data_IF_731971556443
#
_entry.id   IF_731971556443
#
_cell.length_a   1.000
_cell.length_b   1.000
_cell.length_c   1.000
_cell.angle_alpha   90.00
_cell.angle_beta   90.00
_cell.angle_gamma   90.00
#
_symmetry.space_group_name_H-M   'P 1'
#
loop_
_entity.id
_entity.type
_entity.pdbx_description
1 polymer ?
#
# COMPACT_ATOMS: atom_id res chain seq x y z
N UNK A 1 -5.31 -1.67 -11.55
CA UNK A 1 -4.73 -0.73 -11.89
C UNK A 1 -4.59 -0.24 -13.19
N UNK A 2 -4.96 -0.80 -14.01
CA UNK A 2 -5.30 -0.62 -15.49
C UNK A 2 -6.61 0.49 -15.60
N UNK A 3 -7.69 0.71 -14.73
CA UNK A 3 -8.29 1.83 -14.88
C UNK A 3 -7.82 3.04 -14.30
N UNK A 4 -6.06 2.86 -13.69
CA UNK A 4 -5.73 4.23 -13.47
C UNK A 4 -5.11 4.53 -14.39
N UNK A 5 -3.96 3.62 -15.28
CA UNK A 5 -3.71 4.02 -16.28
C UNK A 5 -4.34 4.72 -17.32
N UNK A 6 -5.50 3.81 -17.37
CA UNK A 6 -6.33 4.43 -18.36
C UNK A 6 -6.76 5.82 -18.15
N UNK A 7 -7.33 6.20 -16.99
CA UNK A 7 -7.65 7.57 -16.69
C UNK A 7 -6.41 8.71 -16.50
N UNK A 8 -4.98 8.52 -16.75
CA UNK A 8 -3.81 8.76 -16.37
C UNK A 8 -3.33 9.17 -17.82
N UNK A 9 -4.29 8.61 -19.43
CA UNK A 9 -3.85 8.47 -20.40
C UNK A 9 -2.21 7.72 -20.75
N UNK A 10 -2.24 6.54 -20.14
CA UNK A 10 -1.16 5.60 -20.04
C UNK A 10 -1.88 4.54 -21.24
N UNK A 11 -0.86 4.04 -21.09
CA UNK A 11 -1.01 2.39 -21.71
C UNK A 11 -1.56 1.80 -20.82
N UNK A 12 -2.89 0.71 -21.47
CA UNK A 12 -3.46 -0.18 -20.55
C UNK A 12 -2.20 -1.04 -19.50
N UNK A 13 -2.44 -1.14 -18.29
CA UNK A 13 -1.22 -1.92 -17.99
C UNK A 13 -1.78 -1.96 -16.02
N UNK A 14 -1.29 -3.27 -15.65
CA UNK A 14 -1.65 -3.33 -14.12
C UNK A 14 0.04 -2.62 -13.02
N UNK A 15 0.90 -3.04 -13.83
CA UNK A 15 1.52 -1.49 -13.67
C UNK A 15 1.80 0.20 -14.15
N UNK A 16 0.76 0.90 -13.91
CA UNK A 16 1.26 2.37 -14.35
C UNK A 16 2.25 3.08 -13.64
N UNK A 17 2.63 4.02 -14.80
CA UNK A 17 3.98 4.88 -13.88
C UNK A 17 3.13 6.22 -13.29
N UNK A 18 1.83 6.14 -13.19
CA UNK A 18 0.89 7.45 -12.44
C UNK A 18 0.92 6.96 -11.42
N UNK A 19 0.82 5.80 -10.72
CA UNK A 19 1.49 5.40 -9.25
C UNK A 19 2.39 4.76 -8.88
N UNK A 20 2.87 4.76 -7.69
CA UNK A 20 4.04 4.65 -7.06
C UNK A 20 3.94 2.83 -6.95
N UNK A 21 4.64 2.27 -7.28
CA UNK A 21 4.77 0.95 -7.23
C UNK A 21 4.70 -0.05 -5.87
N UNK A 22 4.67 0.75 -4.76
CA UNK A 22 4.69 -0.38 -3.79
C UNK A 22 2.97 0.15 -3.58
N UNK A 23 1.80 1.04 -3.48
CA UNK A 23 0.56 1.89 -3.70
C UNK A 23 0.25 1.07 -4.89
N UNK A 24 0.05 0.70 -6.07
CA UNK A 24 0.04 -0.28 -6.92
C UNK A 24 -0.01 -1.66 -6.53
N UNK A 25 1.19 -2.09 -5.84
CA UNK A 25 1.34 -3.79 -5.20
C UNK A 25 0.12 -3.56 -4.12
N UNK A 26 -0.20 -2.19 -3.27
CA UNK A 26 -0.88 -2.70 -2.28
C UNK A 26 -2.83 -2.71 -2.89
N UNK A 27 -2.77 -1.84 -4.16
CA UNK A 27 -4.20 -1.81 -4.66
C UNK A 27 -4.48 -3.01 -5.18
N UNK A 28 -3.57 -3.14 -6.37
CA UNK A 28 -4.04 -4.76 -6.38
C UNK A 28 -4.15 -5.73 -6.16
N UNK A 29 -3.34 -5.97 -4.26
CA UNK A 29 -3.67 -7.36 -3.46
C UNK A 29 -5.05 -7.32 -2.81
N UNK A 30 -5.18 -5.71 -2.61
CA UNK A 30 -6.88 -5.61 -1.76
C UNK A 30 -7.79 -5.70 -3.10
N UNK A 31 -7.73 -5.66 -4.06
CA UNK A 31 -8.57 -5.71 -5.35
C UNK A 31 -8.87 -7.45 -5.56
N UNK A 32 -7.98 -7.75 -5.28
CA UNK A 32 -7.73 -9.30 -5.56
C UNK A 32 -8.24 -10.28 -4.61
N UNK A 33 -8.24 -9.86 -2.99
CA UNK A 33 -8.90 -10.38 -1.41
C UNK A 33 -9.97 -9.78 -1.55
N UNK A 34 -10.63 -8.58 -2.22
CA UNK A 34 -11.89 -8.06 -1.93
C UNK A 34 -13.03 -8.66 -2.87
N UNK A 35 -14.20 -9.26 -2.47
CA UNK A 35 -15.58 -9.81 -3.32
C UNK A 35 -15.95 -8.77 -3.76
N UNK A 36 -16.89 -9.35 -4.92
CA UNK A 36 -17.51 -8.14 -5.96
C UNK A 36 -18.29 -7.15 -5.63
N UNK A 37 -19.21 -7.43 -4.09
CA UNK A 37 -19.85 -5.98 -3.57
C UNK A 37 -18.70 -5.28 -3.26
N UNK A 38 -18.48 -5.66 -2.12
CA UNK A 38 -16.86 -4.64 -2.16
C UNK A 38 -16.00 -4.17 -2.60
N UNK A 39 -15.80 -4.68 -4.26
CA UNK A 39 -15.27 -4.15 -5.15
C UNK A 39 -16.12 -3.06 -6.09
N UNK A 40 -17.29 -2.56 -5.71
CA UNK A 40 -17.79 -1.42 -6.15
C UNK A 40 -17.70 0.13 -5.47
N UNK A 41 -17.08 -0.61 -4.16
CA UNK A 41 -16.91 0.54 -3.16
C UNK A 41 -14.75 1.40 -3.28
N UNK A 42 -14.51 -0.08 -3.73
CA UNK A 42 -13.01 0.32 -4.37
C UNK A 42 -12.87 1.32 -5.43
N UNK A 43 -13.98 1.26 -6.42
CA UNK A 43 -14.17 1.66 -7.71
C UNK A 43 -13.69 3.25 -7.68
N UNK A 44 -14.14 4.04 -6.85
CA UNK A 44 -14.50 5.22 -6.63
C UNK A 44 -13.07 5.44 -5.97
N UNK A 45 -12.38 4.78 -5.80
CA UNK A 45 -10.88 5.28 -4.86
C UNK A 45 -9.81 5.29 -6.16
N UNK A 46 -10.19 4.93 -7.61
CA UNK A 46 -9.41 4.88 -8.48
C UNK A 46 -8.58 5.91 -9.23
N UNK A 47 -9.37 7.47 -8.80
CA UNK A 47 -8.92 8.59 -9.07
C UNK A 47 -7.61 9.02 -7.99
N UNK A 48 -8.20 8.43 -7.00
CA UNK A 48 -7.14 9.11 -5.66
C UNK A 48 -5.73 8.58 -5.81
N UNK A 49 -5.40 7.20 -6.85
CA UNK A 49 -4.28 6.75 -6.69
C UNK A 49 -3.08 7.40 -7.49
N UNK A 50 -4.45 8.27 -8.62
CA UNK A 50 -3.64 8.65 -10.22
C UNK A 50 -2.47 9.72 -9.99
N UNK A 51 -1.69 10.28 -10.33
CA UNK A 51 -0.72 11.11 -9.95
C UNK A 51 0.14 10.64 -8.82
N UNK A 52 -0.24 10.03 -7.76
CA UNK A 52 0.73 9.69 -6.76
C UNK A 52 2.30 8.89 -7.03
N UNK A 53 2.66 9.56 -7.94
CA UNK A 53 4.03 8.85 -8.54
C UNK A 53 5.34 8.97 -7.91
N UNK A 54 5.40 9.72 -6.64
CA UNK A 54 6.85 10.36 -6.29
C UNK A 54 7.98 8.88 -5.73
N UNK A 55 8.88 8.98 -5.86
CA UNK A 55 9.86 8.04 -5.54
C UNK A 55 10.87 8.34 -4.57
N UNK A 56 10.44 9.25 -3.22
CA UNK A 56 10.52 9.30 -2.33
C UNK A 56 10.69 8.35 -1.45
N UNK A 57 11.63 7.68 -0.82
CA UNK A 57 11.91 6.07 0.15
C UNK A 57 10.82 6.33 1.49
N UNK A 58 10.42 7.33 1.81
CA UNK A 58 9.24 7.99 2.66
C UNK A 58 8.27 7.31 2.23
N UNK A 59 7.98 7.30 1.10
CA UNK A 59 6.67 6.30 0.89
C UNK A 59 6.21 5.39 0.77
N UNK A 60 7.35 4.42 0.73
CA UNK A 60 7.88 3.22 0.87
C UNK A 60 7.43 2.68 2.43
N UNK A 61 7.71 3.75 3.40
CA UNK A 61 8.16 3.29 4.73
C UNK A 61 6.63 3.63 4.93
N UNK A 62 6.29 4.72 4.59
CA UNK A 62 4.53 5.36 4.97
C UNK A 62 3.69 4.08 4.66
N UNK A 63 3.57 3.82 3.04
CA UNK A 63 2.48 2.66 3.05
C UNK A 63 3.09 1.25 4.13
N UNK A 64 4.17 1.00 4.00
CA UNK A 64 4.37 -0.42 4.72
C UNK A 64 3.79 -0.09 6.62
N UNK A 65 4.41 0.79 6.97
CA UNK A 65 4.03 1.24 8.23
C UNK A 65 2.32 1.18 8.53
N UNK A 66 1.86 2.06 7.60
CA UNK A 66 0.14 2.19 7.58
C UNK A 66 -0.45 0.59 7.57
N UNK A 67 -0.12 -0.57 6.30
CA UNK A 67 -1.07 -1.17 6.41
C UNK A 67 -0.73 -2.79 7.20
N UNK A 68 0.67 -2.67 7.99
CA UNK A 68 0.82 -3.34 8.73
C UNK A 68 0.35 -2.74 10.42
N UNK A 69 0.54 -1.57 10.34
CA UNK A 69 -0.80 -1.13 12.34
C UNK A 69 -2.22 -1.47 11.69
N UNK A 70 -2.74 -1.08 10.38
CA UNK A 70 -4.02 -1.25 9.65
C UNK A 70 -4.63 -2.97 10.07
N UNK A 71 -3.82 -4.09 9.74
CA UNK A 71 -4.03 -5.25 9.87
C UNK A 71 -3.88 -5.60 11.55
N UNK A 72 -2.91 -4.90 12.42
CA UNK A 72 -1.98 -5.69 13.35
C UNK A 72 -3.02 -6.17 14.23
N UNK A 73 -4.16 -5.53 14.34
CA UNK A 73 -5.23 -6.29 15.50
C UNK A 73 -6.34 -7.36 15.40
N UNK A 74 -6.34 -7.62 13.52
CA UNK A 74 -7.28 -8.81 13.49
C UNK A 74 -6.47 -9.64 12.41
N UNK A 75 -5.31 -9.45 12.44
CA UNK A 75 -4.14 -11.16 11.69
C UNK A 75 -4.28 -11.82 12.85
N UNK A 76 -4.22 -12.87 12.66
CA UNK A 76 -3.66 -14.18 13.74
C UNK A 76 -2.20 -13.76 14.54
N UNK A 77 -2.21 -14.29 15.61
CA UNK A 77 -0.99 -14.28 16.51
C UNK A 77 0.27 -14.19 15.68
N UNK A 78 0.75 -15.64 15.10
CA UNK A 78 1.78 -15.79 14.17
C UNK A 78 1.89 -14.82 13.44
N UNK A 79 0.95 -13.87 12.14
CA UNK A 79 0.99 -12.65 11.64
C UNK A 79 0.97 -11.38 12.38
N UNK A 80 0.60 -11.20 13.48
CA UNK A 80 0.70 -10.14 14.42
C UNK A 80 2.47 -10.04 14.71
N UNK A 81 2.90 -11.27 14.90
CA UNK A 81 4.58 -10.93 15.34
C UNK A 81 5.11 -10.85 13.94
N UNK A 82 5.00 -11.09 12.63
CA UNK A 82 5.68 -10.55 11.63
C UNK A 82 5.01 -9.46 10.98
N UNK A 83 4.32 -8.71 11.11
CA UNK A 83 3.81 -7.95 11.09
C UNK A 83 4.85 -6.53 12.09
N UNK A 84 4.50 -7.26 13.50
CA UNK A 84 5.29 -6.28 14.39
C UNK A 84 6.56 -5.96 13.92
N UNK A 85 7.40 -6.97 13.34
CA UNK A 85 8.80 -6.98 13.21
C UNK A 85 9.17 -6.21 12.11
N UNK A 86 7.55 -6.05 11.09
CA UNK A 86 7.59 -4.98 9.87
C UNK A 86 7.43 -3.56 10.05
N UNK A 87 6.77 -3.30 11.58
CA UNK A 87 6.79 -2.00 12.29
C UNK A 87 8.03 -2.07 12.94
N UNK A 88 8.69 -2.36 12.91
CA UNK A 88 10.21 -2.23 13.82
C UNK A 88 11.00 -1.99 13.12
N UNK A 89 11.01 -2.68 11.49
CA UNK A 89 11.82 -2.36 10.66
C UNK A 89 11.45 -1.17 9.98
N UNK A 90 10.24 -0.54 9.81
CA UNK A 90 9.79 1.10 9.69
C UNK A 90 10.30 1.77 10.60
N UNK A 91 10.04 1.47 11.68
CA UNK A 91 10.61 2.65 12.57
C UNK A 91 12.43 2.86 12.28
N UNK A 92 12.88 1.59 12.04
CA UNK A 92 14.81 1.89 12.02
C UNK A 92 15.06 2.49 10.56
N UNK A 93 14.06 2.20 9.78
CA UNK A 93 13.96 3.02 8.32
C UNK A 93 13.66 4.47 8.15
N UNK A 94 13.08 4.78 9.07
CA UNK A 94 12.49 6.60 9.21
C UNK A 94 14.09 7.03 10.44
N UNK A 95 14.53 6.08 11.61
CA UNK A 95 15.84 6.29 12.24
C UNK A 95 17.09 7.07 11.13
N UNK A 96 17.38 5.97 10.14
CA UNK A 96 18.13 5.79 9.37
C UNK A 96 17.79 7.11 8.25
N UNK A 97 16.98 7.25 7.61
CA UNK A 97 16.36 8.10 6.07
C UNK A 97 17.09 9.91 6.91
N UNK A 98 16.34 9.60 8.55
CA UNK A 98 15.95 11.28 8.98
C UNK A 98 15.11 12.06 7.84
N UNK A 99 13.70 10.93 7.45
CA UNK A 99 12.53 11.34 6.99
C UNK A 99 12.22 11.34 8.42
N UNK A 100 10.91 13.22 8.80
CA UNK A 100 10.04 12.99 9.26
C UNK A 100 8.50 12.98 8.77
N UNK A 101 8.37 11.79 8.79
CA UNK A 101 6.87 11.60 8.80
C UNK A 101 5.57 11.92 9.94
N UNK A 102 5.29 12.90 10.42
CA UNK A 102 4.92 13.87 11.70
C UNK A 102 3.48 12.50 12.07
N UNK A 103 2.93 11.74 11.81
CA UNK A 103 2.02 10.58 12.15
C UNK A 103 2.66 9.48 12.24
N UNK A 104 3.92 9.31 12.02
CA UNK A 104 4.45 7.89 12.37
C UNK A 104 4.09 7.48 13.87
N UNK A 105 5.21 8.05 14.26
CA UNK A 105 4.73 8.08 16.10
C UNK A 105 3.53 7.47 16.33
N UNK A 106 2.66 7.92 15.81
CA UNK A 106 1.17 7.75 16.21
C UNK A 106 0.69 6.49 15.91
N UNK A 107 1.06 6.07 14.83
CA UNK A 107 1.21 4.76 13.87
C UNK A 107 1.51 3.80 14.91
N UNK A 108 2.91 3.82 15.40
CA UNK A 108 3.83 2.85 16.04
C UNK A 108 3.38 2.85 17.57
N UNK A 109 3.03 4.07 18.07
CA UNK A 109 2.08 4.07 19.52
C UNK A 109 0.92 2.92 19.50
N UNK A 110 0.34 3.34 18.18
CA UNK A 110 -0.91 2.61 18.14
C UNK A 110 -0.98 0.97 18.19
N UNK A 111 0.53 0.32 17.30
CA UNK A 111 0.61 -1.07 17.26
C UNK A 111 0.99 -1.35 18.62
N UNK A 112 1.50 -0.98 19.52
CA UNK A 112 1.75 -1.17 20.64
C UNK A 112 0.70 -1.68 21.56
N UNK A 113 -0.27 -0.35 21.57
CA UNK A 113 -1.60 -0.77 21.84
C UNK A 113 -2.39 -2.02 22.02
N UNK A 114 -2.69 -1.90 20.21
CA UNK A 114 -3.28 -3.03 19.80
C UNK A 114 -2.62 -4.33 19.78
N UNK A 115 -1.35 -4.63 19.74
CA UNK A 115 -0.61 -6.17 20.01
C UNK A 115 0.60 -5.73 20.91
N UNK A 116 0.60 -5.78 22.07
CA UNK A 116 1.37 -5.27 22.77
C UNK A 116 2.16 -6.31 22.89
N UNK A 117 1.96 -7.66 23.35
CA UNK A 117 2.75 -8.86 23.28
C UNK A 117 3.27 -9.35 22.15
N UNK A 118 3.27 -8.97 21.18
CA UNK A 118 3.78 -8.90 19.81
C UNK A 118 5.22 -7.92 19.13
N UNK A 119 4.32 -6.80 19.53
CA UNK A 119 5.53 -5.44 19.76
C UNK A 119 6.67 -6.17 20.45
N UNK A 120 5.95 -6.63 21.88
CA UNK A 120 7.26 -6.69 22.59
C UNK A 120 7.86 -8.30 22.40
N UNK A 121 7.76 -8.88 21.88
CA UNK A 121 8.75 -9.87 21.14
C UNK A 121 9.03 -9.35 19.91
N UNK A 122 8.70 -8.79 19.40
CA UNK A 122 8.95 -8.43 17.99
C UNK A 122 10.71 -7.45 18.19
N UNK A 123 10.55 -6.77 19.31
CA UNK A 123 11.45 -5.80 19.69
C UNK A 123 13.13 -7.18 20.05
N UNK A 124 12.32 -8.00 20.92
CA UNK A 124 13.02 -8.55 21.61
C UNK A 124 13.90 -9.81 20.32
N UNK A 125 12.73 -10.10 19.32
CA UNK A 125 13.43 -10.87 18.06
C UNK A 125 14.70 -9.76 17.40
N UNK A 126 14.08 -9.11 17.00
CA UNK A 126 15.02 -8.04 15.98
C UNK A 126 16.34 -7.49 16.65
N UNK A 127 16.31 -7.73 18.08
CA UNK A 127 17.58 -6.99 18.56
C UNK A 127 18.19 -8.24 19.15
N UNK A 128 18.15 -9.99 19.22
CA UNK A 128 18.53 -10.82 18.98
C UNK A 128 19.46 -11.55 17.48
N UNK A 129 18.35 -10.80 16.72
CA UNK A 129 18.38 -11.49 15.34
C UNK A 129 19.13 -10.11 14.26
N UNK A 130 19.73 -9.76 14.03
CA UNK A 130 20.11 -8.63 13.16
C UNK A 130 20.61 -9.44 11.68
N UNK A 131 19.86 -8.46 10.82
CA UNK A 131 20.44 -8.95 9.39
C UNK A 131 22.01 -9.13 8.99
N UNK A 132 22.01 -9.99 8.77
CA UNK A 132 24.16 -9.69 7.82
C UNK A 132 24.22 -9.46 6.53
N UNK A 133 23.07 -8.65 6.36
CA UNK A 133 23.48 -7.84 5.12
C UNK A 133 21.96 -6.83 5.25
N UNK A 134 22.26 -5.38 5.02
CA UNK A 134 21.12 -4.65 4.29
C UNK A 134 19.93 -5.26 3.46
N UNK A 135 18.71 -5.57 3.75
CA UNK A 135 17.93 -5.58 2.94
C UNK A 135 16.86 -4.23 2.27
N UNK A 136 17.39 -4.63 0.89
CA UNK A 136 16.31 -3.03 0.37
C UNK A 136 14.98 -2.90 0.88
N UNK A 137 15.04 -1.72 1.67
CA UNK A 137 13.94 -1.18 2.18
C UNK A 137 12.29 -1.58 0.97
N UNK A 138 12.80 -1.53 0.01
CA UNK A 138 11.65 -1.62 -1.38
C UNK A 138 10.67 -3.32 -1.12
N UNK A 139 12.13 -3.89 -1.14
CA UNK A 139 11.59 -5.36 -0.56
C UNK A 139 10.65 -5.67 0.50
N UNK A 140 11.59 -4.89 1.82
CA UNK A 140 11.12 -5.38 2.92
C UNK A 140 9.29 -4.62 3.08
N UNK A 141 9.08 -3.69 2.39
CA UNK A 141 8.01 -3.24 2.00
C UNK A 141 6.86 -3.82 1.48
N UNK A 142 7.22 -4.71 0.46
CA UNK A 142 6.62 -5.47 -0.44
C UNK A 142 5.98 -6.35 0.43
N UNK A 143 6.96 -7.43 1.10
CA UNK A 143 6.68 -8.21 2.07
C UNK A 143 6.02 -7.97 3.01
N UNK A 144 6.05 -6.82 4.02
CA UNK A 144 4.77 -6.32 5.08
C UNK A 144 3.76 -6.06 4.09
N UNK A 145 3.34 -5.35 2.94
CA UNK A 145 2.19 -5.82 2.56
C UNK A 145 1.40 -6.74 2.22
N UNK A 146 2.67 -7.57 1.58
CA UNK A 146 1.69 -8.91 1.32
C UNK A 146 1.19 -9.93 2.29
N UNK A 147 1.89 -9.35 3.23
CA UNK A 147 1.81 -10.05 4.65
C UNK A 147 0.10 -9.53 5.45
N UNK A 148 0.17 -8.02 5.36
CA UNK A 148 -0.46 -7.18 6.00
C UNK A 148 -2.05 -7.54 5.04
N UNK A 149 -1.87 -7.53 4.07
CA UNK A 149 -2.92 -7.62 2.96
C UNK A 149 -3.64 -9.25 2.70
N UNK A 150 -2.56 -10.40 2.80
CA UNK A 150 -3.50 -11.53 3.03
C UNK A 150 -3.73 -12.14 4.27
N UNK A 151 -3.25 -11.51 5.61
CA UNK A 151 -3.94 -11.25 6.57
C UNK A 151 -5.02 -11.34 7.21
N UNK A 152 -4.91 -9.74 6.64
CA UNK A 152 -6.96 -8.89 6.57
C UNK A 152 -7.60 -9.74 5.57
N UNK A 153 -7.33 -10.61 4.55
CA UNK A 153 -8.30 -11.24 3.69
C UNK A 153 -8.46 -12.61 4.59
N UNK A 154 -7.55 -13.17 5.22
CA UNK A 154 -7.98 -14.29 6.28
C UNK A 154 -8.48 -13.99 7.24
N UNK A 155 -8.71 -12.98 7.87
CA UNK A 155 -9.13 -12.67 9.31
C UNK A 155 -10.18 -13.00 9.51
N UNK A 156 -10.22 -13.53 11.02
CA UNK A 156 -12.13 -14.42 11.32
C UNK A 156 -12.58 -13.17 11.72
N UNK A 157 -12.99 -11.66 10.31
CA UNK A 157 -13.65 -10.82 11.08
C UNK A 157 -14.96 -10.86 10.37
N UNK A 158 -16.17 -10.27 11.15
CA UNK A 158 -17.43 -10.00 10.33
C UNK A 158 -17.00 -8.99 8.87
N UNK A 159 -16.27 -8.41 8.50
CA UNK A 159 -16.09 -7.79 7.21
C UNK A 159 -14.69 -7.19 7.10
N UNK A 160 -14.15 -8.42 6.31
CA UNK A 160 -12.96 -8.47 5.72
C UNK A 160 -12.62 -6.83 4.84
N UNK A 161 -13.69 -7.07 3.88
CA UNK A 161 -13.86 -6.18 2.56
C UNK A 161 -13.95 -4.62 3.18
N UNK A 162 -13.89 -4.05 4.35
CA UNK A 162 -13.90 -3.18 5.30
C UNK A 162 -12.58 -3.03 5.68
N UNK A 163 -12.57 -4.03 6.39
CA UNK A 163 -10.50 -3.71 6.65
C UNK A 163 -9.55 -3.45 5.55
N UNK A 164 -9.76 -4.24 4.59
CA UNK A 164 -9.23 -4.01 3.07
C UNK A 164 -9.17 -2.89 2.49
N UNK A 165 -10.13 -2.33 2.67
CA UNK A 165 -10.97 -0.85 2.19
C UNK A 165 -10.39 0.24 2.77
N UNK A 166 -10.20 0.11 4.23
CA UNK A 166 -9.74 1.22 5.09
C UNK A 166 -8.47 0.85 4.95
N UNK A 167 -7.68 0.06 4.97
CA UNK A 167 -5.76 -0.34 3.78
C UNK A 167 -6.04 0.24 3.79
N UNK A 168 -6.42 0.42 2.12
CA UNK A 168 -6.40 1.37 1.11
C UNK A 168 -6.34 2.77 1.44
N UNK A 169 -7.43 3.13 2.05
CA UNK A 169 -7.89 4.38 1.79
C UNK A 169 -7.17 5.20 3.01
N UNK A 170 -6.16 4.87 3.53
CA UNK A 170 -5.24 5.19 4.90
C UNK A 170 -3.80 5.26 4.24
N UNK A 171 -3.79 4.39 3.75
CA UNK A 171 -2.42 4.17 2.51
C UNK A 171 -2.48 5.45 1.45
N UNK A 172 -3.43 5.58 0.53
CA UNK A 172 -3.90 6.64 -0.16
C UNK A 172 -3.67 8.25 0.60
N UNK A 173 -4.09 8.04 1.53
CA UNK A 173 -4.42 9.42 2.30
C UNK A 173 -2.37 9.96 2.79
N UNK A 174 -1.90 8.70 3.12
CA UNK A 174 -0.81 8.99 4.08
C UNK A 174 0.15 9.23 2.50
N UNK A 175 0.00 8.92 1.11
CA UNK A 175 0.55 9.07 0.14
C UNK A 175 0.41 10.42 -0.21
N UNK A 176 -1.03 10.67 -0.09
CA UNK A 176 -1.36 12.17 -0.60
C UNK A 176 -0.72 13.74 0.66
N UNK A 177 -0.21 13.06 1.43
CA UNK A 177 0.13 14.01 2.47
C UNK A 177 1.76 14.08 2.19
N UNK A 178 2.21 13.09 1.58
CA UNK A 178 3.66 13.03 1.43
C UNK A 178 4.11 13.71 0.02
N UNK A 179 3.56 13.34 -1.08
CA UNK A 179 3.51 13.81 -2.22
C UNK A 179 2.74 15.15 -2.84
N UNK A 180 1.42 15.52 -1.74
CA UNK A 180 0.80 16.28 -2.18
C UNK A 180 -0.33 15.64 -2.69
N UNK A 181 -1.55 16.58 -3.10
CA UNK A 181 -2.87 16.36 -3.46
C UNK A 181 -2.35 16.47 -5.29
N UNK A 182 -2.55 15.03 -6.19
CA UNK A 182 -2.60 15.73 -7.61
C UNK A 182 -3.50 16.67 -7.94
N UNK A 183 -3.30 17.33 -8.89
CA UNK A 183 -4.16 18.32 -9.40
C UNK A 183 -5.21 17.34 -10.09
N UNK A 184 -6.64 17.32 -9.83
CA UNK A 184 -7.43 16.32 -10.43
C UNK A 184 -7.79 16.98 -11.90
N UNK A 185 -6.64 16.35 -12.96
CA UNK A 185 -7.31 16.36 -14.75
C UNK A 185 -8.88 15.85 -14.62
N UNK A 186 -9.30 17.10 -14.91
CA UNK A 186 -10.81 17.13 -14.67
C UNK A 186 -11.28 16.49 -16.29
N UNK A 187 -10.63 15.92 -17.10
CA UNK A 187 -10.48 15.32 -18.51
C UNK A 187 -10.48 14.45 -18.99
N UNK A 188 -11.69 13.21 -18.57
CA UNK A 188 -11.28 11.83 -19.08
C UNK A 188 -11.02 11.99 -20.50
N UNK A 189 -10.04 11.57 -21.07
CA UNK A 189 -9.75 10.83 -22.28
C UNK A 189 -10.83 10.57 -22.98
N UNK A 190 -11.23 11.26 -24.13
CA UNK A 190 -12.33 10.77 -24.52
C UNK A 190 -12.39 9.46 -25.18
N UNK A 191 -12.77 7.98 -24.97
CA UNK A 191 -12.86 6.80 -25.65
C UNK A 191 -12.52 6.74 -27.34
N UNK A 192 -12.79 7.76 -27.98
CA UNK A 192 -12.35 7.73 -29.12
C UNK A 192 -11.08 8.12 -30.10
N UNK A 193 -10.00 7.57 -29.22
CA UNK A 193 -8.30 8.15 -30.04
C UNK A 193 -8.25 6.88 -30.01
N UNK A 194 -8.05 5.84 -28.78
CA UNK A 194 -7.43 4.86 -28.11
C UNK A 194 -7.62 3.62 -29.67
N UNK A 195 -8.60 3.28 -30.10
CA UNK A 195 -9.06 2.48 -31.11
C UNK A 195 -9.13 2.67 -32.26
N UNK A 196 -8.47 3.72 -32.38
CA UNK A 196 -8.93 4.23 -34.53
C UNK A 196 -7.02 3.93 -34.90
N UNK A 197 -6.23 3.86 -33.89
CA UNK A 197 -4.70 3.98 -35.00
C UNK A 197 -4.58 2.10 -34.83
N UNK A 198 -5.11 1.46 -34.36
CA UNK A 198 -5.08 0.02 -34.83
C UNK A 198 -5.56 -0.46 -35.77
N UNK A 199 -6.46 0.02 -36.82
CA UNK A 199 -7.01 -0.48 -37.72
C UNK A 199 -6.13 -0.27 -39.32
N UNK A 200 -5.20 0.90 -39.52
CA UNK A 200 -4.84 1.09 -40.51
C UNK A 200 -3.44 0.34 -40.95
N UNK A 201 -2.76 -0.33 -39.80
CA UNK A 201 -1.53 -0.75 -39.55
C UNK A 201 -1.70 -2.60 -40.39
N UNK A 202 -2.40 -2.97 -40.56
CA UNK A 202 -3.04 -4.54 -40.48
C UNK A 202 -3.94 -4.88 -41.86
N UNK A 203 -3.72 -3.40 -43.12
CA UNK A 203 -4.50 -3.84 -44.66
C UNK A 203 -3.04 -2.39 -44.98
N UNK A 204 -2.01 -3.10 -45.65
CA UNK A 204 -0.85 -2.20 -46.34
C UNK A 204 0.40 -3.17 -46.23
#
# INVERSE_FOLDING_TARGET
>A
MEFASYMAGERWSDHPECTHPLLAFLARGVNDFTTDRGRQELARLVPSVVGLNGDSPAVDIAIALRVAVTALGSVSESRQRTLATGVIACQRALDASQTDIVWAQSLIAQAEREAPLAMQWAREFCQRNQPRAPISFARAGRAIVSTAVLGAAQACIADQDALLKEMLESAIADCEALLGKPERHSAMPTPAKIWNEKRVSAEL
#
